data_IF_245577977965
#
_entry.id   IF_245577977965
#
_cell.length_a   1.000
_cell.length_b   1.000
_cell.length_c   1.000
_cell.angle_alpha   90.00
_cell.angle_beta   90.00
_cell.angle_gamma   90.00
#
_symmetry.space_group_name_H-M   'P 1'
#
loop_
_entity.id
_entity.type
_entity.pdbx_description
1 polymer ?
#
# COMPACT_ATOMS: atom_id res chain seq x y z
N UNK A 1 14.03 13.26 5.95
CA UNK A 1 13.03 13.29 5.64
C UNK A 1 12.04 14.10 4.66
N UNK A 2 12.36 13.20 3.69
CA UNK A 2 11.49 13.55 2.00
C UNK A 2 10.43 14.37 2.73
N UNK A 3 10.06 15.40 2.50
CA UNK A 3 9.53 16.23 2.34
C UNK A 3 7.89 15.45 1.90
N UNK A 4 6.76 15.61 2.69
CA UNK A 4 5.50 15.12 2.17
C UNK A 4 4.84 15.63 1.10
N UNK A 5 4.99 17.22 1.47
CA UNK A 5 4.43 18.44 0.41
C UNK A 5 5.32 18.51 -0.78
N UNK A 6 6.28 17.73 -1.39
CA UNK A 6 6.91 17.44 -2.74
C UNK A 6 6.15 17.12 -3.78
N UNK A 7 6.21 17.79 -5.07
CA UNK A 7 4.42 17.36 -5.88
C UNK A 7 5.00 17.01 -7.30
N UNK A 8 4.58 15.79 -7.38
CA UNK A 8 4.93 14.95 -8.67
C UNK A 8 4.12 14.99 -9.60
N UNK A 9 4.32 14.77 -11.13
CA UNK A 9 3.15 14.96 -11.95
C UNK A 9 3.37 13.10 -12.39
N UNK A 10 2.16 12.33 -12.78
CA UNK A 10 1.89 11.46 -12.76
C UNK A 10 0.27 10.75 -13.82
N UNK A 11 1.17 9.65 -14.66
CA UNK A 11 -0.19 9.51 -15.83
C UNK A 11 -1.52 9.05 -14.87
N UNK A 12 -2.43 9.34 -15.07
CA UNK A 12 -3.93 8.65 -14.74
C UNK A 12 -4.05 7.48 -14.54
N UNK A 13 -3.32 7.24 -15.60
CA UNK A 13 -3.69 5.73 -16.19
C UNK A 13 -2.09 4.30 -15.49
N UNK A 14 -1.31 5.22 -14.67
CA UNK A 14 -0.19 4.41 -14.09
C UNK A 14 -1.01 4.44 -12.83
N UNK A 15 -1.50 5.23 -11.77
CA UNK A 15 -1.95 5.68 -10.62
C UNK A 15 -3.13 4.27 -10.49
N UNK A 16 -4.14 4.51 -11.36
CA UNK A 16 -5.63 3.98 -11.31
C UNK A 16 -5.28 2.18 -11.98
N UNK A 17 -4.31 1.93 -12.49
CA UNK A 17 -3.69 1.04 -12.78
C UNK A 17 -3.21 0.33 -11.51
N UNK A 18 -2.47 0.76 -10.55
CA UNK A 18 -1.86 0.32 -9.44
C UNK A 18 -2.92 0.11 -8.19
N UNK A 19 -3.72 0.82 -8.22
CA UNK A 19 -4.92 1.12 -6.98
C UNK A 19 -6.04 -0.42 -7.56
N UNK A 20 -6.36 -0.51 -9.05
CA UNK A 20 -7.25 -1.25 -9.22
C UNK A 20 -6.72 -2.80 -9.01
N UNK A 21 -5.43 -2.98 -9.38
CA UNK A 21 -5.05 -4.48 -8.19
C UNK A 21 -5.76 -4.86 -7.15
N UNK A 22 -5.15 -4.06 -6.30
CA UNK A 22 -5.50 -4.10 -5.17
C UNK A 22 -6.92 -4.02 -4.44
N UNK A 23 -8.06 -3.24 -5.48
CA UNK A 23 -9.52 -3.53 -5.72
C UNK A 23 -10.05 -4.67 -6.14
N UNK A 24 -9.30 -4.71 -7.30
CA UNK A 24 -9.74 -5.92 -8.12
C UNK A 24 -9.87 -7.31 -6.87
N UNK A 25 -8.79 -7.43 -6.85
CA UNK A 25 -8.10 -8.54 -6.00
C UNK A 25 -9.53 -8.88 -4.75
N UNK A 26 -9.59 -7.72 -3.68
CA UNK A 26 -10.76 -7.80 -2.84
C UNK A 26 -12.05 -7.88 -3.57
N UNK A 27 -12.57 -6.92 -4.26
CA UNK A 27 -13.41 -7.59 -5.17
C UNK A 27 -13.83 -9.16 -5.21
N UNK A 28 -12.58 -9.37 -6.20
CA UNK A 28 -12.52 -11.28 -6.48
C UNK A 28 -13.23 -12.15 -5.08
N UNK A 29 -12.48 -11.69 -4.16
CA UNK A 29 -12.52 -12.27 -2.74
C UNK A 29 -14.04 -12.63 -2.41
N UNK A 30 -14.29 -11.25 -2.25
CA UNK A 30 -15.39 -10.66 -1.83
C UNK A 30 -16.64 -11.97 -2.64
N UNK A 31 -16.61 -11.41 -4.40
CA UNK A 31 -17.70 -12.32 -4.72
C UNK A 31 -17.20 -13.60 -4.55
N UNK A 32 -16.59 -14.25 -5.04
CA UNK A 32 -16.39 -15.64 -4.39
C UNK A 32 -17.17 -16.52 -3.45
N UNK A 33 -16.70 -15.69 -2.09
CA UNK A 33 -17.19 -15.60 -0.71
C UNK A 33 -18.75 -15.31 -0.10
N UNK A 34 -19.20 -14.12 -0.65
CA UNK A 34 -20.37 -13.22 0.00
C UNK A 34 -21.34 -13.50 -1.17
N UNK A 35 -21.09 -13.75 -2.53
CA UNK A 35 -21.62 -13.63 -3.79
C UNK A 35 -21.45 -12.22 -4.15
N UNK A 36 -22.25 -11.82 -5.78
CA UNK A 36 -22.24 -10.57 -6.38
C UNK A 36 -23.00 -9.37 -5.51
N UNK A 37 -24.41 -9.82 -5.19
CA UNK A 37 -25.38 -9.14 -4.45
C UNK A 37 -24.62 -8.14 -3.17
N UNK A 38 -24.05 -9.16 -1.91
CA UNK A 38 -23.28 -8.54 -0.73
C UNK A 38 -22.37 -7.85 -1.38
N UNK A 39 -21.19 -8.42 -2.27
CA UNK A 39 -20.00 -7.16 -2.55
C UNK A 39 -20.41 -5.92 -3.04
N UNK A 40 -21.58 -5.88 -4.14
CA UNK A 40 -22.25 -5.24 -4.96
C UNK A 40 -22.86 -3.96 -3.79
N UNK A 41 -23.83 -4.15 -2.46
CA UNK A 41 -24.03 -3.55 -1.79
C UNK A 41 -22.97 -3.18 -0.67
N UNK A 42 -21.68 -3.65 -0.80
CA UNK A 42 -20.47 -2.89 -0.30
C UNK A 42 -20.10 -2.00 -0.64
N UNK A 43 -19.95 -2.07 -1.94
CA UNK A 43 -19.08 -0.87 -2.77
C UNK A 43 -20.20 0.07 -3.45
N UNK A 44 -21.34 0.21 -2.80
CA UNK A 44 -23.18 1.51 -3.33
C UNK A 44 -22.73 1.85 -1.78
N UNK A 45 -22.12 1.34 -0.34
CA UNK A 45 -22.06 1.74 0.97
C UNK A 45 -20.84 2.92 1.28
N UNK A 46 -19.88 3.27 -0.17
CA UNK A 46 -19.08 3.61 -0.31
C UNK A 46 -19.56 5.39 -0.75
N UNK A 47 -19.44 6.44 -0.25
CA UNK A 47 -19.83 7.60 -0.83
C UNK A 47 -20.05 8.14 -2.09
N UNK A 48 -20.76 8.64 -2.47
CA UNK A 48 -21.64 8.94 -3.98
C UNK A 48 -20.09 10.15 -4.41
N UNK A 49 -19.23 11.14 -3.57
CA UNK A 49 -18.87 12.08 -3.77
C UNK A 49 -17.65 11.79 -3.54
N UNK A 50 -16.56 12.27 -4.41
CA UNK A 50 -15.02 12.02 -3.95
C UNK A 50 -14.73 12.76 -2.29
N UNK A 51 -14.00 12.36 -1.65
CA UNK A 51 -13.48 12.73 -0.21
C UNK A 51 -12.58 14.08 -0.64
N UNK A 52 -12.56 14.47 0.49
CA UNK A 52 -11.77 16.08 0.62
C UNK A 52 -10.34 15.77 -0.09
N UNK A 53 -9.69 14.62 0.38
CA UNK A 53 -8.23 14.27 -0.35
C UNK A 53 -8.53 14.49 -1.93
N UNK A 54 -9.31 13.54 -2.58
CA UNK A 54 -9.70 13.93 -3.93
C UNK A 54 -10.09 14.54 -4.58
N UNK A 55 -10.72 15.81 -3.80
CA UNK A 55 -11.44 16.88 -4.16
C UNK A 55 -10.39 17.95 -3.98
N UNK A 56 -9.31 17.69 -3.48
CA UNK A 56 -8.24 18.75 -3.60
C UNK A 56 -6.97 18.30 -4.60
N UNK A 57 -7.05 17.14 -4.60
CA UNK A 57 -6.24 16.58 -6.03
C UNK A 57 -6.88 17.61 -7.33
N UNK A 58 -8.11 16.84 -7.32
CA UNK A 58 -8.85 17.29 -8.61
C UNK A 58 -8.86 18.79 -8.97
N UNK A 59 -8.98 19.82 -7.91
CA UNK A 59 -8.77 21.20 -7.91
C UNK A 59 -7.88 22.11 -8.05
N UNK A 60 -6.34 20.98 -7.76
CA UNK A 60 -5.24 21.48 -8.18
C UNK A 60 -4.81 21.88 -9.99
N UNK A 61 -4.86 23.39 -10.41
CA UNK A 61 -4.37 23.00 -11.64
C UNK A 61 -2.91 22.84 -12.11
N UNK A 62 -2.66 22.27 -12.29
CA UNK A 62 -1.73 21.50 -13.60
C UNK A 62 -0.55 22.99 -14.11
N UNK A 63 0.20 23.13 -14.02
CA UNK A 63 1.51 24.69 -14.08
C UNK A 63 1.31 25.44 -13.25
N UNK A 64 0.75 25.86 -12.34
CA UNK A 64 1.42 26.86 -11.32
C UNK A 64 1.82 26.69 -10.28
N UNK A 65 3.11 27.21 -10.46
CA UNK A 65 4.03 27.70 -9.68
C UNK A 65 5.26 26.28 -9.24
N UNK A 66 5.74 25.47 -9.68
CA UNK A 66 6.69 24.55 -9.07
C UNK A 66 7.04 23.53 -10.29
N UNK A 67 8.33 23.49 -10.35
CA UNK A 67 8.71 22.54 -11.82
C UNK A 67 8.31 20.82 -11.13
N UNK A 68 7.35 19.94 -11.53
CA UNK A 68 7.03 18.99 -10.96
C UNK A 68 8.56 17.95 -11.57
N UNK A 69 8.74 17.39 -9.95
CA UNK A 69 9.99 16.09 -10.23
C UNK A 69 9.18 15.36 -11.48
N UNK A 70 10.48 15.28 -12.35
CA UNK A 70 10.62 14.22 -13.63
C UNK A 70 10.28 12.84 -12.80
N UNK A 71 9.71 12.28 -13.65
CA UNK A 71 9.11 10.66 -13.45
C UNK A 71 10.64 9.96 -13.19
N UNK A 72 10.95 10.57 -13.91
CA UNK A 72 12.85 9.85 -13.67
C UNK A 72 13.53 10.07 -12.29
N UNK A 73 13.25 10.48 -11.78
CA UNK A 73 14.07 10.62 -10.66
C UNK A 73 12.97 9.43 -9.32
N UNK A 74 12.29 8.78 -9.64
CA UNK A 74 11.54 7.68 -9.37
C UNK A 74 12.15 6.59 -9.51
N UNK A 75 12.64 5.69 -8.12
CA UNK A 75 13.90 4.77 -8.39
C UNK A 75 12.96 3.49 -9.34
N UNK A 76 14.01 2.77 -9.81
CA UNK A 76 13.53 1.66 -11.12
C UNK A 76 12.52 0.63 -10.30
N UNK A 77 12.43 0.80 -8.98
CA UNK A 77 12.29 -0.45 -8.13
C UNK A 77 10.52 0.06 -7.78
N UNK A 78 10.43 1.67 -8.05
CA UNK A 78 9.33 1.78 -8.01
C UNK A 78 8.25 1.59 -8.74
N UNK A 79 8.99 1.99 -10.13
CA UNK A 79 8.36 2.23 -11.76
C UNK A 79 8.43 0.73 -11.89
N UNK A 80 8.77 -0.40 -11.14
CA UNK A 80 8.85 -1.77 -11.78
C UNK A 80 7.40 -2.26 -11.09
N UNK A 81 7.10 -1.39 -9.91
CA UNK A 81 5.94 -1.87 -9.16
C UNK A 81 4.71 -1.41 -9.73
N UNK A 82 4.73 -0.29 -10.08
CA UNK A 82 3.87 0.67 -10.66
C UNK A 82 3.40 0.21 -12.32
N UNK A 83 4.59 -0.27 -12.70
CA UNK A 83 4.76 -1.04 -14.10
C UNK A 83 4.14 -2.37 -14.35
N UNK A 84 3.60 -3.02 -12.84
CA UNK A 84 3.04 -4.65 -12.76
C UNK A 84 1.54 -4.46 -13.88
N UNK A 85 1.09 -5.39 -14.60
CA UNK A 85 0.20 -5.40 -15.26
C UNK A 85 -1.01 -6.05 -13.90
N UNK A 86 -2.41 -5.57 -14.43
CA UNK A 86 -3.22 -6.52 -13.40
C UNK A 86 -3.02 -7.79 -13.61
N UNK A 87 -2.21 -8.81 -12.98
CA UNK A 87 -1.76 -10.53 -12.93
C UNK A 87 -3.33 -10.96 -12.39
N UNK A 88 -3.23 -11.91 -13.35
CA UNK A 88 -4.06 -12.95 -13.22
C UNK A 88 -6.07 -12.84 -12.21
N UNK A 89 -6.86 -11.56 -12.38
CA UNK A 89 -7.51 -11.48 -12.50
C UNK A 89 -8.37 -11.71 -13.58
N UNK A 90 -9.42 -11.92 -13.84
CA UNK A 90 -10.72 -11.54 -14.99
C UNK A 90 -10.91 -9.86 -14.85
N UNK A 91 -10.04 -9.53 -15.68
CA UNK A 91 -9.28 -7.70 -15.56
C UNK A 91 -10.58 -7.46 -16.25
N UNK A 92 -11.57 -7.85 -17.33
CA UNK A 92 -12.53 -7.13 -18.03
C UNK A 92 -13.93 -7.32 -16.99
N UNK A 93 -14.26 -7.57 -16.43
CA UNK A 93 -15.57 -7.84 -15.86
C UNK A 93 -15.10 -6.75 -14.50
N UNK A 94 -13.53 -6.87 -13.31
CA UNK A 94 -13.39 -6.31 -12.45
C UNK A 94 -13.07 -5.12 -12.73
N UNK A 95 -12.64 -4.97 -13.39
CA UNK A 95 -12.56 -3.56 -14.62
C UNK A 95 -13.70 -2.88 -14.45
N UNK A 96 -14.51 -3.33 -15.59
CA UNK A 96 -15.88 -2.34 -15.85
C UNK A 96 -16.71 -2.44 -14.76
N UNK A 97 -17.01 -3.21 -13.32
CA UNK A 97 -17.54 -2.79 -12.39
C UNK A 97 -16.42 -2.01 -11.59
N UNK A 98 -15.25 -1.63 -11.10
CA UNK A 98 -14.69 -0.77 -10.43
C UNK A 98 -15.02 0.42 -11.44
N UNK A 99 -14.54 0.61 -12.89
CA UNK A 99 -14.52 2.01 -13.22
C UNK A 99 -16.05 2.14 -13.40
N UNK A 100 -16.81 1.82 -13.19
CA UNK A 100 -18.29 2.19 -12.79
C UNK A 100 -18.72 2.76 -11.17
N UNK A 101 -18.01 2.80 -10.22
CA UNK A 101 -18.50 2.64 -9.37
C UNK A 101 -16.97 3.60 -8.61
N UNK A 102 -17.63 4.57 -7.23
CA UNK A 102 -16.77 5.18 -6.88
C UNK A 102 -15.64 4.48 -6.24
N UNK A 103 -14.01 5.18 -6.08
CA UNK A 103 -13.63 6.06 -6.25
C UNK A 103 -13.18 6.59 -8.22
N UNK A 104 -13.18 5.20 -8.65
CA UNK A 104 -12.32 5.52 -9.96
C UNK A 104 -13.56 5.72 -11.29
N UNK A 105 -14.68 5.56 -10.93
CA UNK A 105 -15.62 6.41 -11.60
C UNK A 105 -15.53 7.91 -11.80
N UNK A 106 -15.66 8.64 -10.60
CA UNK A 106 -15.01 10.18 -10.83
C UNK A 106 -13.55 10.02 -11.51
N UNK A 107 -12.91 9.37 -11.52
CA UNK A 107 -11.13 9.66 -11.95
C UNK A 107 -11.28 9.42 -13.78
N UNK A 108 -12.09 8.45 -14.01
CA UNK A 108 -12.21 8.62 -15.59
C UNK A 108 -13.04 9.82 -15.66
N UNK A 109 -14.58 10.22 -15.22
CA UNK A 109 -15.21 11.28 -15.50
C UNK A 109 -14.26 13.03 -15.74
N UNK A 110 -12.90 13.07 -14.55
CA UNK A 110 -12.02 14.03 -14.15
C UNK A 110 -10.77 14.00 -15.39
N UNK A 111 -10.66 12.69 -15.89
CA UNK A 111 -9.73 12.57 -16.91
C UNK A 111 -9.67 13.26 -18.04
N UNK A 112 -10.49 13.92 -18.76
CA UNK A 112 -10.46 14.74 -19.81
C UNK A 112 -10.02 15.68 -19.56
N UNK A 113 -10.90 16.54 -18.32
CA UNK A 113 -10.32 17.94 -17.65
C UNK A 113 -8.67 17.99 -17.23
N UNK A 114 -8.19 16.70 -16.95
CA UNK A 114 -6.99 16.75 -16.45
C UNK A 114 -5.75 16.19 -17.11
N UNK A 115 -6.28 16.38 -18.20
CA UNK A 115 -5.31 16.03 -20.14
C UNK A 115 -4.78 14.81 -19.49
N UNK A 116 -5.36 13.66 -18.60
CA UNK A 116 -4.30 12.40 -18.48
C UNK A 116 -3.76 12.41 -17.08
N UNK A 117 -3.40 13.68 -16.52
CA UNK A 117 -1.80 13.28 -15.51
C UNK A 117 -2.69 14.19 -14.37
N UNK A 118 -2.12 13.97 -13.32
CA UNK A 118 -2.28 13.78 -11.37
C UNK A 118 -1.22 14.63 -11.59
N UNK A 119 -1.33 15.79 -11.26
CA UNK A 119 0.07 16.17 -9.88
C UNK A 119 -0.10 15.70 -8.51
N UNK A 120 0.50 15.37 -7.66
CA UNK A 120 0.47 14.47 -6.59
C UNK A 120 1.53 15.32 -5.43
N UNK A 121 1.43 15.55 -4.26
CA UNK A 121 2.15 15.72 -3.61
C UNK A 121 2.31 13.99 -2.82
N UNK A 122 3.82 13.99 -2.32
CA UNK A 122 4.22 12.41 -1.73
C UNK A 122 2.75 12.11 -0.76
N UNK A 123 2.51 13.05 0.05
CA UNK A 123 0.98 12.66 1.00
C UNK A 123 -0.23 12.16 0.35
N UNK A 124 -0.37 12.89 -0.95
CA UNK A 124 -1.79 12.59 -1.85
C UNK A 124 -1.22 11.34 -2.06
N UNK A 125 -0.09 11.21 -2.91
CA UNK A 125 0.21 9.85 -3.52
C UNK A 125 0.33 8.63 -2.72
N UNK A 126 0.32 8.89 -1.50
CA UNK A 126 0.45 7.36 0.01
C UNK A 126 -1.17 7.48 0.42
N UNK A 127 -1.76 8.53 0.15
CA UNK A 127 -3.17 8.40 0.63
C UNK A 127 -4.47 8.14 -0.12
N UNK A 128 -3.78 8.60 -1.51
CA UNK A 128 -4.96 8.29 -2.30
C UNK A 128 -5.90 7.08 -2.78
N UNK A 129 -7.13 6.58 -2.25
CA UNK A 129 -8.04 5.94 -2.50
C UNK A 129 -7.76 5.04 -1.04
N UNK A 130 -7.42 5.25 -0.33
CA UNK A 130 -7.02 4.76 1.19
C UNK A 130 -8.24 4.32 1.76
N UNK A 131 -8.95 5.85 1.95
CA UNK A 131 -10.30 6.11 2.00
C UNK A 131 -11.26 5.06 2.11
N UNK A 132 -11.22 5.05 0.42
CA UNK A 132 -12.23 4.20 -0.07
C UNK A 132 -12.09 2.74 0.80
N UNK A 133 -10.77 2.61 0.28
CA UNK A 133 -10.11 1.18 0.75
C UNK A 133 -10.80 0.79 2.01
N UNK A 134 -10.66 1.44 3.33
CA UNK A 134 -10.66 1.30 4.43
C UNK A 134 -11.99 1.59 4.63
N UNK A 135 -12.81 2.05 4.16
CA UNK A 135 -14.40 1.97 4.39
C UNK A 135 -15.32 0.55 3.36
N UNK A 136 -14.37 0.09 2.73
CA UNK A 136 -14.89 -0.86 1.85
C UNK A 136 -14.27 -2.30 3.40
N UNK A 137 -13.46 -2.07 3.48
CA UNK A 137 -12.57 -3.31 4.64
C UNK A 137 -13.82 -2.65 5.80
N UNK A 138 -14.18 -1.54 6.75
CA UNK A 138 -15.01 -1.45 7.90
C UNK A 138 -16.34 -2.02 7.04
N UNK A 139 -17.27 -1.34 6.37
CA UNK A 139 -18.31 -2.16 5.80
C UNK A 139 -18.21 -3.62 5.89
N UNK A 140 -17.25 -4.31 5.22
CA UNK A 140 -17.32 -5.86 5.16
C UNK A 140 -16.72 -6.45 6.94
N UNK A 141 -15.76 -6.03 7.22
CA UNK A 141 -15.66 -6.33 8.67
C UNK A 141 -17.45 -6.25 9.57
N UNK A 142 -18.08 -4.76 9.20
CA UNK A 142 -19.24 -4.57 9.91
C UNK A 142 -20.10 -5.59 9.85
N UNK A 143 -20.89 -6.01 8.56
CA UNK A 143 -21.43 -6.98 8.09
C UNK A 143 -21.00 -8.51 8.43
N UNK A 144 -19.47 -9.00 8.70
CA UNK A 144 -19.89 -10.80 8.67
C UNK A 144 -18.53 -10.62 9.83
N UNK A 145 -18.09 -9.35 10.50
CA UNK A 145 -17.47 -9.77 11.86
C UNK A 145 -16.00 -10.03 11.22
N UNK A 146 -15.74 -10.90 12.45
CA UNK A 146 -14.08 -11.87 11.99
C UNK A 146 -13.80 -12.32 10.93
N UNK A 147 -14.97 -13.01 10.58
CA UNK A 147 -15.13 -13.41 8.77
C UNK A 147 -14.75 -12.81 7.79
N UNK A 148 -15.43 -11.24 7.71
CA UNK A 148 -15.18 -10.33 6.78
C UNK A 148 -13.69 -9.75 7.12
N UNK A 149 -12.86 -9.65 8.84
CA UNK A 149 -11.41 -9.37 8.37
C UNK A 149 -10.62 -10.25 7.87
N UNK A 150 -11.16 -11.54 8.14
CA UNK A 150 -10.22 -12.45 7.73
C UNK A 150 -10.69 -12.46 5.82
N UNK A 151 -11.37 -12.22 5.22
CA UNK A 151 -12.04 -12.06 3.60
C UNK A 151 -10.88 -11.10 3.40
N UNK A 152 -10.92 -9.77 3.55
CA UNK A 152 -10.03 -8.85 3.92
C UNK A 152 -8.13 -8.76 3.65
N UNK A 153 -7.91 -10.09 5.19
CA UNK A 153 -6.73 -10.38 4.98
C UNK A 153 -6.12 -11.41 3.60
N UNK A 154 -6.59 -12.25 3.93
CA UNK A 154 -6.47 -12.87 2.18
C UNK A 154 -6.82 -12.17 0.80
N UNK A 155 -7.34 -11.26 0.41
CA UNK A 155 -6.97 -10.63 -0.75
C UNK A 155 -5.95 -9.71 -0.72
N UNK A 156 -6.11 -9.08 0.82
CA UNK A 156 -4.29 -8.56 1.00
C UNK A 156 -3.52 -9.29 0.70
N UNK A 157 -3.40 -10.44 1.38
CA UNK A 157 -2.18 -11.54 0.97
C UNK A 157 -2.34 -11.91 -0.39
N UNK A 158 -2.80 -12.24 -0.94
CA UNK A 158 -3.01 -13.05 -2.59
C UNK A 158 -2.56 -11.46 -3.24
N UNK A 159 -3.00 -10.23 -2.89
CA UNK A 159 -2.42 -9.44 -3.98
C UNK A 159 -0.71 -9.17 -4.08
N UNK A 160 -0.14 -9.50 -2.58
CA UNK A 160 1.38 -9.69 -2.19
C UNK A 160 2.03 -10.56 -3.12
N UNK A 161 0.84 -11.67 -2.97
CA UNK A 161 1.81 -13.07 -3.32
C UNK A 161 1.90 -13.09 -5.32
N UNK A 162 1.11 -11.91 -5.92
CA UNK A 162 0.95 -11.94 -7.09
C UNK A 162 1.69 -11.12 -7.96
N UNK A 163 2.45 -10.34 -7.20
CA UNK A 163 3.14 -9.00 -7.44
C UNK A 163 4.67 -9.61 -7.05
N UNK A 164 5.16 -9.73 -5.75
CA UNK A 164 6.15 -11.01 -5.79
C UNK A 164 6.58 -12.26 -6.03
N UNK A 165 7.00 -12.16 -7.11
CA UNK A 165 7.26 -13.45 -7.98
C UNK A 165 8.54 -14.35 -7.69
N UNK A 166 9.64 -13.57 -7.06
CA UNK A 166 11.03 -13.92 -7.25
C UNK A 166 11.64 -13.91 -5.89
N UNK A 167 11.73 -14.89 -4.93
CA UNK A 167 12.81 -15.00 -3.29
C UNK A 167 14.26 -14.14 -3.30
N UNK A 168 14.27 -13.51 -2.95
CA UNK A 168 16.27 -12.63 -2.93
C UNK A 168 16.59 -13.68 -1.52
N UNK A 169 17.52 -14.21 -1.73
CA UNK A 169 18.48 -15.42 -1.16
C UNK A 169 18.50 -13.97 0.52
N UNK A 170 18.39 -14.44 1.68
CA UNK A 170 18.46 -14.30 3.19
C UNK A 170 19.69 -13.36 3.76
N UNK A 171 20.33 -13.78 2.80
CA UNK A 171 21.82 -12.66 3.21
C UNK A 171 21.79 -11.57 2.33
N UNK A 172 21.48 -11.58 1.02
CA UNK A 172 21.33 -10.18 0.26
C UNK A 172 20.36 -9.40 0.53
N UNK A 173 19.21 -9.99 0.98
CA UNK A 173 18.24 -9.51 1.74
C UNK A 173 18.62 -8.55 2.92
N UNK A 174 19.38 -9.46 3.86
CA UNK A 174 19.62 -8.78 5.02
C UNK A 174 20.86 -7.37 4.83
N UNK A 175 21.98 -7.80 3.93
CA UNK A 175 22.63 -7.14 3.65
C UNK A 175 22.11 -6.04 2.75
N UNK A 176 21.20 -5.73 2.23
CA UNK A 176 20.04 -4.77 1.10
C UNK A 176 19.58 -4.21 2.02
N UNK A 177 19.27 -4.56 3.31
CA UNK A 177 18.45 -4.12 4.45
C UNK A 177 18.92 -3.18 5.61
N UNK A 178 19.82 -3.52 6.02
CA UNK A 178 20.85 -3.38 6.91
C UNK A 178 21.52 -1.78 6.38
N UNK A 179 22.07 -1.89 4.50
CA UNK A 179 22.63 -0.60 4.00
C UNK A 179 21.78 0.49 3.72
N UNK A 180 20.00 0.23 3.72
CA UNK A 180 19.02 1.01 3.83
C UNK A 180 18.68 1.59 4.85
N UNK A 181 18.88 0.74 5.96
CA UNK A 181 18.66 1.39 7.18
C UNK A 181 19.69 2.54 7.74
N UNK A 182 21.02 2.25 7.22
CA UNK A 182 22.26 2.90 7.58
C UNK A 182 22.18 4.08 6.96
N UNK A 183 22.10 4.04 5.70
CA UNK A 183 21.72 5.10 4.21
C UNK A 183 20.42 5.36 3.76
N UNK A 184 19.32 6.13 4.41
CA UNK A 184 18.16 6.06 4.16
C UNK A 184 18.13 6.60 2.76
N UNK A 185 17.88 6.57 1.90
CA UNK A 185 17.92 6.68 0.32
C UNK A 185 17.21 8.29 0.59
N UNK A 186 17.61 9.11 -0.18
CA UNK A 186 17.16 10.27 -0.49
C UNK A 186 16.27 10.79 -1.65
N UNK A 187 16.27 9.75 -2.41
CA UNK A 187 15.38 9.43 -2.94
C UNK A 187 13.56 9.22 -2.77
N UNK A 188 12.84 9.89 -3.83
CA UNK A 188 11.23 9.84 -3.51
C UNK A 188 11.48 8.09 -3.20
N UNK A 189 11.09 7.55 -1.94
CA UNK A 189 10.90 6.04 -1.96
C UNK A 189 9.30 6.14 -1.25
N UNK A 190 8.63 6.23 -2.19
CA UNK A 190 7.06 5.74 -1.91
C UNK A 190 6.02 5.28 -1.02
N UNK A 191 6.98 4.19 -0.22
CA UNK A 191 6.73 2.85 0.54
C UNK A 191 7.57 3.57 1.49
N UNK A 192 8.48 4.11 1.69
CA UNK A 192 9.15 4.52 2.86
C UNK A 192 9.19 6.14 2.88
N UNK A 193 8.52 6.97 2.23
CA UNK A 193 8.83 8.49 2.41
C UNK A 193 7.89 8.79 3.80
N UNK A 194 7.02 8.33 4.35
CA UNK A 194 6.23 8.39 5.55
C UNK A 194 7.03 7.77 6.63
N UNK A 195 8.46 7.26 6.46
CA UNK A 195 8.96 6.39 7.35
C UNK A 195 10.12 7.06 7.97
N UNK A 196 10.29 7.62 9.66
CA UNK A 196 11.72 7.95 10.16
C UNK A 196 11.85 6.38 10.79
N UNK A 197 13.27 5.64 10.61
CA UNK A 197 13.39 4.78 10.57
C UNK A 197 15.44 5.08 11.49
N UNK A 198 15.07 4.45 12.69
CA UNK A 198 15.82 4.38 13.91
C UNK A 198 17.02 2.83 13.96
N UNK A 199 18.09 2.96 13.24
CA UNK A 199 19.16 1.53 13.66
C UNK A 199 19.40 1.05 14.85
N UNK A 200 18.94 0.50 15.41
CA UNK A 200 19.65 0.18 16.69
C UNK A 200 20.53 -0.37 17.14
N UNK A 201 20.51 -1.81 16.15
CA UNK A 201 21.41 -2.55 16.32
C UNK A 201 21.83 -3.44 15.01
N UNK A 202 22.83 -3.68 14.22
CA UNK A 202 22.15 -4.53 12.83
C UNK A 202 23.72 -5.55 12.33
N UNK A 203 23.43 -6.74 12.32
CA UNK A 203 25.04 -7.15 11.01
C UNK A 203 23.91 -7.78 9.67
N UNK A 204 25.05 -8.91 9.42
CA UNK A 204 24.37 -9.49 8.70
C UNK A 204 23.31 -10.54 9.17
N UNK A 205 23.68 -10.92 10.22
CA UNK A 205 23.01 -12.21 11.45
C UNK A 205 21.19 -11.73 11.45
N UNK A 206 21.20 -10.68 12.58
CA UNK A 206 20.46 -9.80 12.49
C UNK A 206 20.28 -8.35 12.31
N UNK A 207 19.25 -7.75 12.50
CA UNK A 207 18.70 -6.15 12.62
C UNK A 207 17.63 -5.52 13.53
N UNK A 208 17.63 -4.86 14.45
CA UNK A 208 17.01 -4.56 14.93
C UNK A 208 16.62 -3.43 14.95
N UNK A 209 15.68 -2.32 13.83
CA UNK A 209 15.31 -1.13 13.91
C UNK A 209 14.01 -0.57 14.59
N UNK A 210 14.03 1.02 15.00
CA UNK A 210 12.77 1.01 15.10
C UNK A 210 12.14 2.34 14.77
N UNK A 211 10.98 2.12 13.92
CA UNK A 211 10.15 3.11 13.21
C UNK A 211 9.52 3.81 13.66
N UNK A 212 10.15 4.90 14.47
CA UNK A 212 9.44 6.39 15.09
C UNK A 212 8.74 7.12 14.48
N UNK A 213 8.06 7.16 13.29
CA UNK A 213 7.52 7.81 12.83
C UNK A 213 6.81 7.15 11.33
N UNK A 214 5.30 7.02 11.32
CA UNK A 214 4.90 6.21 9.86
C UNK A 214 3.67 6.77 9.65
N UNK A 215 3.61 7.38 8.26
CA UNK A 215 2.85 8.35 7.90
C UNK A 215 1.25 7.21 7.82
N UNK A 216 1.30 6.46 7.31
CA UNK A 216 0.63 5.17 7.44
C UNK A 216 -0.26 5.16 8.91
N UNK A 217 0.39 4.86 9.90
CA UNK A 217 0.13 5.04 11.35
C UNK A 217 -0.58 6.09 11.63
N UNK A 218 -0.33 7.48 11.06
CA UNK A 218 -1.11 9.03 11.24
C UNK A 218 -2.11 9.16 11.35
N UNK A 219 -2.10 8.38 9.45
CA UNK A 219 -3.58 8.83 8.96
C UNK A 219 -4.51 7.66 9.17
N UNK A 220 -4.16 6.41 9.51
CA UNK A 220 -5.22 5.27 9.79
C UNK A 220 -5.84 5.72 11.13
N UNK A 221 -5.35 6.04 11.94
CA UNK A 221 -5.04 6.56 13.28
C UNK A 221 -6.28 7.42 13.29
N UNK A 222 -6.15 8.70 12.78
CA UNK A 222 -6.88 9.51 12.61
C UNK A 222 -7.98 9.41 12.27
N UNK A 223 -8.48 8.33 11.03
CA UNK A 223 -9.39 8.50 10.03
C UNK A 223 -10.11 6.90 9.80
N UNK A 224 -9.27 5.81 10.48
CA UNK A 224 -10.38 4.41 10.48
C UNK A 224 -9.45 3.59 11.25
N UNK A 225 -9.39 4.15 12.66
CA UNK A 225 -8.67 3.12 13.60
C UNK A 225 -8.71 2.05 13.74
N UNK A 226 -10.15 1.12 13.01
CA UNK A 226 -10.59 -0.19 13.47
C UNK A 226 -10.06 -1.10 11.95
N UNK A 227 -9.43 -0.28 11.44
CA UNK A 227 -8.74 -1.07 10.13
C UNK A 227 -7.27 -1.03 9.52
N UNK A 228 -6.67 0.32 10.32
CA UNK A 228 -5.77 0.35 10.05
C UNK A 228 -4.37 -0.65 10.25
N UNK A 229 -4.48 -1.03 11.48
CA UNK A 229 -3.57 -2.29 11.87
C UNK A 229 -3.70 -3.63 10.64
N UNK A 230 -5.04 -3.68 10.35
CA UNK A 230 -4.67 -5.03 8.82
C UNK A 230 -4.90 -4.54 8.26
N UNK A 231 -4.76 -3.50 7.42
CA UNK A 231 -4.31 -2.73 6.04
C UNK A 231 -2.90 -2.52 5.77
N UNK A 232 -2.38 -2.13 6.97
CA UNK A 232 -1.06 -1.61 7.04
C UNK A 232 0.43 -2.08 7.42
N UNK A 233 -0.18 -2.76 8.73
CA UNK A 233 0.61 -3.18 9.62
C UNK A 233 0.60 -5.23 9.17
N UNK A 234 -0.51 -5.68 9.18
CA UNK A 234 -0.80 -7.35 9.22
C UNK A 234 -0.22 -7.81 7.88
N UNK A 235 -0.13 -6.90 7.11
CA UNK A 235 0.53 -7.97 5.89
C UNK A 235 2.35 -7.80 5.72
N UNK A 236 2.80 -7.23 6.90
CA UNK A 236 4.44 -7.11 6.80
C UNK A 236 5.20 -8.59 7.04
N UNK A 237 4.52 -9.29 7.71
CA UNK A 237 5.09 -10.54 8.01
C UNK A 237 5.28 -11.20 6.94
N UNK A 238 3.83 -11.73 6.50
CA UNK A 238 3.63 -12.23 4.83
C UNK A 238 4.26 -11.76 4.07
N UNK A 239 4.57 -10.71 3.80
CA UNK A 239 5.16 -10.12 2.61
C UNK A 239 6.99 -10.27 2.73
N UNK A 240 7.53 -9.96 4.31
CA UNK A 240 8.98 -10.49 4.23
C UNK A 240 9.10 -12.26 3.63
N UNK A 241 7.99 -12.76 4.11
CA UNK A 241 8.01 -14.12 3.99
C UNK A 241 7.95 -14.48 2.30
N UNK A 242 7.18 -13.77 1.66
CA UNK A 242 7.41 -14.12 0.36
C UNK A 242 8.57 -13.31 -0.51
N UNK A 243 9.50 -12.02 0.30
CA UNK A 243 10.46 -11.32 -0.48
C UNK A 243 11.91 -12.24 -0.07
N UNK A 244 11.89 -12.98 1.02
CA UNK A 244 13.45 -13.90 1.28
C UNK A 244 12.81 -15.23 1.26
N UNK A 245 13.41 -16.41 1.54
CA UNK A 245 14.15 -17.41 2.46
C UNK A 245 15.16 -17.45 3.31
N UNK A 246 15.39 -17.95 4.19
CA UNK A 246 16.14 -18.20 5.66
C UNK A 246 16.51 -16.60 6.37
N UNK A 247 15.07 -15.80 6.31
CA UNK A 247 15.05 -14.84 6.95
C UNK A 247 14.14 -14.44 8.08
N UNK A 248 13.32 -14.26 8.90
CA UNK A 248 12.53 -14.02 9.88
C UNK A 248 12.15 -12.73 10.41
N UNK A 249 11.00 -12.10 9.90
CA UNK A 249 10.59 -10.65 10.64
C UNK A 249 10.09 -11.13 12.03
N UNK A 250 10.34 -10.33 12.76
CA UNK A 250 9.34 -10.33 14.19
C UNK A 250 9.23 -9.04 14.14
N UNK A 251 7.86 -8.40 14.98
CA UNK A 251 7.64 -7.06 15.51
C UNK A 251 6.98 -7.39 16.80
N UNK A 252 6.83 -6.76 17.76
CA UNK A 252 6.57 -6.94 19.17
C UNK A 252 5.47 -5.77 19.87
N UNK A 253 5.68 -4.36 18.57
CA UNK A 253 4.93 -3.68 19.36
C UNK A 253 4.45 -2.82 18.06
N UNK A 254 4.06 -1.69 17.53
CA UNK A 254 3.53 -1.05 16.81
C UNK A 254 3.14 0.35 17.09
N UNK A 255 3.17 1.76 15.95
CA UNK A 255 2.39 2.88 16.03
C UNK A 255 1.30 2.83 16.10
N UNK A 256 0.52 1.80 15.42
CA UNK A 256 -0.72 1.79 15.28
C UNK A 256 -1.99 1.13 16.12
N UNK A 257 -0.71 0.32 17.24
CA UNK A 257 -1.34 -0.44 18.39
C UNK A 257 -1.05 0.53 19.69
N UNK A 258 -0.72 1.87 18.99
CA UNK A 258 -0.44 3.06 20.34
C UNK A 258 0.91 2.41 21.06
N UNK A 259 1.93 2.08 20.32
CA UNK A 259 3.26 2.14 20.44
C UNK A 259 3.93 2.62 20.42
N UNK A 260 5.19 3.44 20.92
CA UNK A 260 6.41 4.40 21.20
C UNK A 260 6.68 4.39 19.73
N UNK A 261 7.34 2.88 19.14
CA UNK A 261 7.58 3.00 17.67
C UNK A 261 7.38 1.54 17.14
N UNK A 262 7.31 1.22 16.23
CA UNK A 262 7.35 -0.07 15.53
C UNK A 262 8.66 -0.60 15.76
N UNK A 263 8.80 -1.81 16.15
CA UNK A 263 10.01 -2.92 16.49
C UNK A 263 9.85 -3.03 15.17
N UNK A 264 11.06 -3.58 14.06
CA UNK A 264 11.23 -4.44 13.25
C UNK A 264 12.58 -5.20 13.28
N UNK A 265 12.64 -6.38 13.27
CA UNK A 265 13.34 -6.81 13.79
C UNK A 265 13.81 -8.67 12.77
N UNK A 266 14.86 -8.28 11.91
CA UNK A 266 15.13 -9.15 11.27
C UNK A 266 16.37 -9.95 11.57
N UNK A 267 16.25 -11.78 11.42
CA UNK A 267 17.00 -12.28 12.02
C UNK A 267 16.62 -13.90 10.71
N UNK A 268 18.69 -13.97 10.70
CA UNK A 268 18.72 -15.01 9.19
C UNK A 268 18.81 -16.24 10.15
N UNK A 269 17.93 -17.34 9.96
CA UNK A 269 17.40 -18.96 10.48
C UNK A 269 18.69 -19.63 9.45
N UNK A 270 18.96 -20.94 10.30
CA UNK A 270 19.48 -21.85 9.30
C UNK A 270 18.62 -22.60 8.64
N UNK A 271 18.66 -23.16 7.83
CA UNK A 271 17.70 -23.91 6.70
C UNK A 271 17.80 -24.98 7.38
N UNK A 272 18.30 -25.59 8.24
CA UNK A 272 18.73 -26.77 8.91
C UNK A 272 17.74 -27.04 10.06
N UNK A 273 17.16 -25.96 11.14
CA UNK A 273 16.15 -26.04 11.71
C UNK A 273 14.93 -26.71 12.12
N UNK A 274 14.48 -27.27 12.98
CA UNK A 274 13.07 -28.26 12.86
C UNK A 274 11.92 -26.84 12.93
N UNK A 275 11.88 -25.74 12.25
CA UNK A 275 11.13 -24.54 11.92
C UNK A 275 11.04 -23.78 10.90
N UNK A 276 12.19 -24.79 9.95
CA UNK A 276 12.50 -24.76 8.64
C UNK A 276 11.34 -24.50 7.41
#
# INVERSE_FOLDING_TARGET
>A
MIGLDRRFDVPISWDVNEQLGTYATLYRHLMERIGVEETTAIWNALPAEPDDLMKQILAYEVGKEEEPCASDELTEEVQDIFASPLRGVDAESAGAFLLSHPPFSWLQEAQSELQGVLSLTTYEALHLFRDALARICEETIARFGKAGELMVYDALNEEWRSVITEKMPGADFMKRRLARYKNPPKTLDIFGAGLDVELKSGDEKEILAHVTTCEWARYFLERHPSVGYLLACSVDDPVYRLQTDGVRFQRRCTLMEGGEYCEFRFYAVDETGPDA
#
